data_IF_245236930603
#
_entry.id   IF_245236930603
#
_cell.length_a   1.000
_cell.length_b   1.000
_cell.length_c   1.000
_cell.angle_alpha   90.00
_cell.angle_beta   90.00
_cell.angle_gamma   90.00
#
_symmetry.space_group_name_H-M   'P 1'
#
loop_
_entity.id
_entity.type
_entity.pdbx_description
1 polymer ?
#
# COMPACT_ATOMS: atom_id res chain seq x y z
N UNK A 1 -14.99 2.53 -4.06
CA UNK A 1 -15.24 1.87 -5.02
C UNK A 1 -14.58 2.36 -6.09
N UNK A 2 -13.12 2.23 -5.79
CA UNK A 2 -12.43 2.23 -7.16
C UNK A 2 -10.87 1.21 -6.96
N UNK A 3 -11.26 0.30 -7.15
CA UNK A 3 -10.00 -1.18 -7.55
C UNK A 3 -9.26 -0.58 -8.51
N UNK A 4 -7.97 -0.36 -8.07
CA UNK A 4 -7.25 0.31 -9.66
C UNK A 4 -6.49 -0.82 -9.84
N UNK A 5 -7.06 -1.00 -11.34
CA UNK A 5 -6.19 -1.82 -12.36
C UNK A 5 -4.72 -1.28 -12.87
N UNK A 6 -4.24 -0.74 -12.07
CA UNK A 6 -2.97 0.19 -12.62
C UNK A 6 -1.72 -0.93 -12.74
N UNK A 7 -0.72 -1.07 -13.26
CA UNK A 7 0.38 -2.15 -12.87
C UNK A 7 0.22 -3.41 -12.36
N UNK A 8 0.90 -4.15 -11.50
CA UNK A 8 0.94 -5.62 -11.36
C UNK A 8 -0.62 -5.69 -10.72
N UNK A 9 -1.31 -4.53 -10.21
CA UNK A 9 -2.26 -4.70 -9.33
C UNK A 9 -3.32 -5.67 -9.96
N UNK A 10 -3.50 -6.81 -9.66
CA UNK A 10 -4.68 -7.70 -10.38
C UNK A 10 -6.38 -8.14 -9.37
N UNK A 11 -6.33 -6.61 -9.58
CA UNK A 11 -7.75 -6.50 -8.42
C UNK A 11 -7.34 -6.69 -6.70
N UNK A 12 -6.12 -6.58 -6.36
CA UNK A 12 -4.96 -6.21 -5.46
C UNK A 12 -6.39 -4.98 -4.45
N UNK A 13 -5.99 -5.33 -2.92
CA UNK A 13 -6.70 -4.12 -2.52
C UNK A 13 -5.89 -3.42 -1.53
N UNK A 14 -4.55 -4.29 -1.34
CA UNK A 14 -3.24 -3.67 -0.54
C UNK A 14 -2.35 -3.16 -1.45
N UNK A 15 -1.54 -2.39 -1.19
CA UNK A 15 -0.30 -1.88 -1.66
C UNK A 15 0.55 -1.61 -0.82
N UNK A 16 1.74 -2.68 -0.53
CA UNK A 16 3.14 -1.89 0.14
C UNK A 16 4.11 -1.37 -0.52
N UNK A 17 4.40 -0.39 0.30
CA UNK A 17 5.59 0.08 -0.44
C UNK A 17 6.88 -0.53 0.21
N UNK A 18 7.31 -1.33 -1.11
CA UNK A 18 8.71 -2.09 -0.52
C UNK A 18 10.31 -1.33 -0.37
N UNK A 19 10.16 0.24 -0.22
CA UNK A 19 10.97 1.02 -0.12
C UNK A 19 11.76 0.92 1.40
N UNK A 20 12.99 0.95 1.41
CA UNK A 20 13.90 0.99 2.66
C UNK A 20 13.75 1.71 3.63
N UNK A 21 12.79 3.05 3.27
CA UNK A 21 12.52 3.82 4.21
C UNK A 21 10.97 4.13 4.48
N UNK A 22 10.38 3.28 3.93
CA UNK A 22 9.14 3.68 4.02
C UNK A 22 8.23 2.28 3.86
N UNK A 23 8.26 1.51 4.87
CA UNK A 23 7.62 0.05 4.74
C UNK A 23 6.17 0.17 5.57
N UNK A 24 5.57 0.53 4.56
CA UNK A 24 4.29 0.69 4.72
C UNK A 24 3.21 0.42 3.92
N UNK A 25 2.20 -0.31 4.18
CA UNK A 25 1.14 -0.81 3.29
C UNK A 25 0.08 0.22 3.48
N UNK A 26 -0.65 0.26 2.43
CA UNK A 26 -1.70 1.20 2.02
C UNK A 26 -2.73 0.51 1.08
N UNK A 27 -4.07 0.89 1.70
CA UNK A 27 -5.32 0.84 0.97
C UNK A 27 -5.37 0.82 0.06
N UNK A 28 -6.22 1.16 -1.23
CA UNK A 28 -6.55 1.58 -2.27
C UNK A 28 -7.84 1.74 -2.85
N UNK A 29 -8.78 0.84 -2.17
CA UNK A 29 -9.96 1.27 -1.99
C UNK A 29 -10.07 2.36 -1.55
N UNK A 30 -9.22 3.23 -0.35
CA UNK A 30 -9.15 4.21 1.02
C UNK A 30 -8.23 4.44 0.83
N UNK A 31 -7.41 5.01 -0.26
CA UNK A 31 -6.24 5.68 -0.57
C UNK A 31 -6.69 7.22 -0.86
N UNK A 32 -5.69 8.25 -0.17
CA UNK A 32 -5.54 9.45 -0.11
C UNK A 32 -4.51 9.95 -0.52
N UNK A 33 -4.46 11.67 -1.48
CA UNK A 33 -3.23 11.96 -1.79
C UNK A 33 -2.02 11.92 -0.70
N UNK A 34 -2.57 11.94 0.50
CA UNK A 34 -1.23 11.86 1.73
C UNK A 34 -0.65 10.41 1.26
N UNK A 35 -0.98 9.24 0.77
CA UNK A 35 -0.19 8.54 0.37
C UNK A 35 0.73 8.12 -0.45
N UNK A 36 0.57 9.18 -1.35
CA UNK A 36 1.72 9.52 -2.48
C UNK A 36 2.36 7.80 -3.27
N UNK A 37 0.95 6.96 -3.28
CA UNK A 37 0.78 5.89 -4.04
C UNK A 37 1.44 6.07 -5.23
N UNK A 38 1.24 7.01 -6.40
CA UNK A 38 1.19 7.38 -7.80
C UNK A 38 3.03 7.04 -7.97
N UNK A 39 3.94 8.04 -6.61
CA UNK A 39 5.28 7.94 -6.45
C UNK A 39 5.74 6.52 -6.16
N UNK A 40 5.13 5.48 -5.27
CA UNK A 40 5.84 4.29 -5.24
C UNK A 40 5.24 3.57 -6.21
N UNK A 41 4.71 3.85 -7.02
CA UNK A 41 4.50 3.45 -8.29
C UNK A 41 5.32 3.62 -9.55
N UNK A 42 5.65 4.88 -9.62
CA UNK A 42 6.72 5.64 -10.45
C UNK A 42 8.01 5.31 -9.66
N UNK A 43 8.31 4.92 -8.70
CA UNK A 43 9.21 4.55 -8.12
C UNK A 43 9.79 2.62 -8.10
N UNK A 44 8.61 2.29 -8.97
CA UNK A 44 8.91 1.13 -8.78
C UNK A 44 8.47 0.08 -7.47
N UNK A 45 8.25 0.62 -6.17
CA UNK A 45 8.45 -0.01 -4.77
C UNK A 45 6.82 -0.61 -4.73
N UNK A 46 6.33 -0.53 -5.73
CA UNK A 46 4.20 -1.18 -5.17
C UNK A 46 4.60 -2.34 -5.63
N UNK A 47 4.49 -2.97 -4.12
CA UNK A 47 4.41 -4.59 -4.16
C UNK A 47 2.21 -4.75 -3.61
N UNK A 48 1.98 -5.65 -4.81
CA UNK A 48 0.65 -5.28 -4.01
C UNK A 48 0.23 -6.75 -3.57
N UNK A 49 -0.65 -5.99 -2.63
CA UNK A 49 -0.94 -7.55 -1.86
C UNK A 49 -2.37 -7.94 -1.62
N UNK A 50 -2.96 -9.22 -1.92
CA UNK A 50 -4.08 -9.56 -1.25
C UNK A 50 -4.98 -9.23 -0.23
N UNK A 51 -4.06 -8.98 1.19
CA UNK A 51 -4.41 -9.36 2.29
C UNK A 51 -3.34 -8.75 3.23
N UNK A 52 -3.60 -7.35 4.32
CA UNK A 52 -3.08 -6.34 4.87
C UNK A 52 -2.42 -7.31 5.74
N UNK A 53 -3.22 -8.58 6.31
CA UNK A 53 -2.34 -9.39 7.58
C UNK A 53 -1.21 -9.91 6.53
N UNK A 54 -1.47 -10.40 5.47
CA UNK A 54 0.09 -10.85 4.42
C UNK A 54 1.38 -10.05 4.41
N UNK A 55 0.78 -8.65 4.11
CA UNK A 55 1.89 -7.41 4.32
C UNK A 55 2.45 -7.22 5.67
N UNK A 56 1.51 -7.02 7.15
CA UNK A 56 2.30 -7.17 8.33
C UNK A 56 2.61 -8.45 8.70
N UNK A 57 2.81 -9.66 8.02
CA UNK A 57 3.75 -10.36 8.48
C UNK A 57 4.90 -10.03 7.50
N UNK A 58 5.06 -9.61 6.01
CA UNK A 58 6.15 -9.62 6.16
C UNK A 58 6.83 -8.18 6.39
N UNK A 59 6.28 -7.40 7.37
CA UNK A 59 7.18 -6.73 8.59
C UNK A 59 6.80 -5.06 7.85
N UNK A 60 5.81 -4.88 7.10
CA UNK A 60 5.11 -3.66 6.74
C UNK A 60 4.65 -3.24 7.57
N UNK A 61 4.23 -2.01 7.87
CA UNK A 61 3.49 -0.94 8.80
C UNK A 61 2.00 -0.80 8.16
N UNK A 62 1.31 0.30 9.34
CA UNK A 62 -0.12 0.40 8.36
C UNK A 62 0.13 1.89 7.97
N UNK A 63 -0.42 2.41 6.77
CA UNK A 63 -0.32 3.56 6.25
C UNK A 63 -1.48 4.20 7.45
N UNK A 64 -1.05 5.36 8.18
CA UNK A 64 -2.14 6.11 9.17
C UNK A 64 -3.14 6.42 8.59
N UNK A 65 -2.41 7.56 6.90
CA UNK A 65 -4.14 7.91 6.48
C UNK A 65 -4.97 6.71 6.17
N UNK A 66 -4.77 6.16 5.21
CA UNK A 66 -5.58 5.34 4.50
C UNK A 66 -6.52 3.45 5.08
N UNK A 67 -5.41 2.94 5.98
CA UNK A 67 -5.80 2.07 6.97
C UNK A 67 -6.15 2.84 8.23
N UNK A 68 -5.07 3.41 8.58
CA UNK A 68 -5.38 3.54 10.14
C UNK A 68 -4.62 2.96 10.90
N UNK A 69 -4.63 3.04 12.36
CA UNK A 69 -4.01 1.99 13.49
C UNK A 69 -2.42 2.06 12.26
N UNK A 70 -1.59 2.79 11.96
CA UNK A 70 -0.10 2.47 11.96
C UNK A 70 0.56 2.80 13.72
N UNK A 71 0.82 1.97 13.95
CA UNK A 71 1.69 1.40 15.12
C UNK A 71 3.19 2.62 15.65
N UNK A 72 3.67 3.92 14.05
CA UNK A 72 4.35 4.22 14.02
C UNK A 72 4.16 5.46 13.98
#
# INVERSE_FOLDING_TARGET
>A
MARRYRGNMNGERYLANASPSKREVHDLDNENTNCQIDEIIQAGNDSPYNSLEAARRDGYDNCAYCIGGSTR
#
